data_IF_943270082927
#
_entry.id   IF_943270082927
#
_cell.length_a   1.000
_cell.length_b   1.000
_cell.length_c   1.000
_cell.angle_alpha   90.00
_cell.angle_beta   90.00
_cell.angle_gamma   90.00
#
_symmetry.space_group_name_H-M   'P 1'
#
loop_
_entity.id
_entity.type
_entity.pdbx_description
1 polymer ?
#
# COMPACT_ATOMS: atom_id res chain seq x y z
N UNK A 1 -55.45 9.16 29.19
CA UNK A 1 -56.74 10.27 29.00
C UNK A 1 -55.64 11.14 28.96
N UNK A 2 -56.21 12.09 28.44
CA UNK A 2 -55.75 13.77 27.94
C UNK A 2 -53.76 13.48 27.00
N UNK A 3 -54.08 14.06 26.14
CA UNK A 3 -54.73 14.46 24.88
C UNK A 3 -54.23 15.62 25.14
N UNK A 4 -53.37 16.58 24.41
CA UNK A 4 -53.36 17.80 24.00
C UNK A 4 -52.97 18.24 22.34
N UNK A 5 -53.46 19.01 21.49
CA UNK A 5 -53.66 19.10 20.22
C UNK A 5 -51.97 20.47 19.40
N UNK A 6 -51.95 19.70 18.88
CA UNK A 6 -51.04 20.43 17.51
C UNK A 6 -50.82 21.97 17.35
N UNK A 7 -49.97 22.62 17.01
CA UNK A 7 -50.08 23.57 16.23
C UNK A 7 -48.79 23.58 15.42
N UNK A 8 -49.15 23.51 14.10
CA UNK A 8 -47.84 23.44 12.59
C UNK A 8 -47.53 25.10 12.36
N UNK A 9 -46.40 25.40 12.26
CA UNK A 9 -46.26 26.58 11.17
C UNK A 9 -44.83 25.99 9.98
N UNK A 10 -45.39 26.23 8.86
CA UNK A 10 -44.75 25.93 7.43
C UNK A 10 -44.21 26.99 7.15
N UNK A 11 -43.01 27.00 6.16
CA UNK A 11 -41.49 27.30 5.64
C UNK A 11 -42.28 28.65 4.77
N UNK A 12 -41.11 29.10 4.66
CA UNK A 12 -40.50 29.74 3.36
C UNK A 12 -38.74 30.16 3.16
N UNK A 13 -38.15 29.68 2.24
CA UNK A 13 -38.24 29.81 0.74
C UNK A 13 -37.38 30.91 0.35
N UNK A 14 -36.13 30.36 0.21
CA UNK A 14 -35.41 30.94 -0.84
C UNK A 14 -33.86 30.24 -1.24
N UNK A 15 -33.29 29.50 -2.00
CA UNK A 15 -32.53 30.01 -3.87
C UNK A 15 -33.08 31.07 -4.21
N UNK A 16 -31.77 31.34 -5.16
CA UNK A 16 -31.28 30.77 -5.86
C UNK A 16 -29.74 31.18 -5.72
N UNK A 17 -28.47 31.26 -6.67
CA UNK A 17 -27.71 31.72 -7.82
C UNK A 17 -26.29 31.05 -8.34
N UNK A 18 -26.60 31.10 -9.54
CA UNK A 18 -25.99 30.58 -10.71
C UNK A 18 -24.74 30.96 -10.77
N UNK A 19 -23.54 30.73 -11.33
CA UNK A 19 -22.91 31.18 -12.02
C UNK A 19 -21.71 32.50 -11.88
N UNK A 20 -20.33 32.04 -12.39
CA UNK A 20 -19.99 33.15 -12.36
C UNK A 20 -18.13 32.42 -13.35
N UNK A 21 -18.75 32.38 -14.56
CA UNK A 21 -18.08 31.84 -16.23
C UNK A 21 -16.94 32.95 -16.45
N UNK A 22 -15.81 32.66 -16.99
CA UNK A 22 -15.02 33.04 -17.86
C UNK A 22 -14.55 34.15 -17.91
N UNK A 23 -12.78 34.54 -17.64
CA UNK A 23 -12.37 36.05 -17.95
C UNK A 23 -12.36 36.14 -19.49
N UNK A 24 -12.32 37.35 -19.70
CA UNK A 24 -12.73 37.82 -20.84
C UNK A 24 -11.92 38.03 -22.12
N UNK A 25 -11.60 38.37 -23.17
CA UNK A 25 -11.24 38.89 -24.54
C UNK A 25 -10.68 40.07 -24.60
N UNK A 26 -9.52 40.15 -24.88
CA UNK A 26 -9.50 41.02 -25.87
C UNK A 26 -8.49 40.85 -27.34
N UNK A 27 -8.80 40.98 -28.35
CA UNK A 27 -9.25 42.20 -28.97
C UNK A 27 -7.90 42.69 -29.65
N UNK A 28 -7.61 42.87 -30.96
CA UNK A 28 -8.07 42.84 -32.27
C UNK A 28 -6.73 43.22 -33.05
N UNK A 29 -7.30 42.75 -34.49
CA UNK A 29 -6.41 43.25 -35.55
C UNK A 29 -5.99 42.76 -36.65
N UNK A 30 -6.48 42.67 -37.67
CA UNK A 30 -6.84 42.57 -38.85
C UNK A 30 -6.43 43.53 -40.11
N UNK A 31 -5.06 43.04 -41.05
CA UNK A 31 -5.27 43.60 -42.34
C UNK A 31 -4.31 43.37 -43.09
N UNK A 32 -3.72 42.94 -44.27
CA UNK A 32 -4.55 42.26 -45.55
C UNK A 32 -3.44 42.85 -46.35
N UNK A 33 -3.17 42.14 -47.34
CA UNK A 33 -2.48 42.75 -48.76
C UNK A 33 -0.80 42.68 -48.80
N UNK A 34 0.05 41.86 -49.45
CA UNK A 34 -0.59 41.28 -51.08
C UNK A 34 1.13 41.50 -51.84
N UNK A 35 0.92 40.72 -53.22
CA UNK A 35 1.76 40.83 -54.51
C UNK A 35 3.03 40.12 -54.37
N UNK A 36 3.29 39.46 -55.26
CA UNK A 36 3.84 38.72 -56.63
C UNK A 36 5.12 38.38 -56.59
N UNK A 37 5.52 37.09 -56.87
CA UNK A 37 6.77 37.08 -57.83
C UNK A 37 8.23 37.12 -58.32
N UNK A 38 9.12 36.42 -57.90
CA UNK A 38 10.21 36.35 -58.36
C UNK A 38 11.10 35.13 -58.84
N UNK A 39 10.88 34.91 -60.10
CA UNK A 39 11.70 33.67 -60.78
C UNK A 39 12.91 33.82 -60.44
N UNK A 40 13.90 33.01 -60.39
CA UNK A 40 15.35 33.13 -60.79
C UNK A 40 16.58 32.86 -60.01
N UNK A 41 17.35 31.43 -60.41
CA UNK A 41 18.66 31.48 -59.66
C UNK A 41 19.11 30.24 -59.87
N UNK A 42 19.91 29.70 -60.51
CA UNK A 42 20.75 28.77 -60.92
C UNK A 42 21.91 28.05 -59.51
N UNK A 43 22.25 26.73 -59.28
CA UNK A 43 22.89 25.74 -58.98
C UNK A 43 24.41 26.86 -58.60
N UNK A 44 25.22 26.11 -57.28
CA UNK A 44 26.55 26.03 -57.33
C UNK A 44 26.90 24.98 -55.63
N UNK A 45 27.01 23.73 -56.18
CA UNK A 45 27.56 22.56 -55.32
C UNK A 45 28.89 23.84 -54.38
N UNK A 46 29.15 24.19 -52.64
CA UNK A 46 30.47 23.86 -52.40
C UNK A 46 30.40 23.53 -50.87
N UNK A 47 31.06 22.11 -51.21
CA UNK A 47 31.49 21.36 -49.92
C UNK A 47 32.85 22.38 -49.29
N UNK A 48 32.43 22.47 -47.77
CA UNK A 48 32.89 22.94 -46.96
C UNK A 48 32.82 22.87 -45.58
N UNK A 49 33.67 21.86 -44.82
CA UNK A 49 33.91 21.39 -43.74
C UNK A 49 34.18 22.53 -42.52
N UNK A 50 33.23 22.76 -41.24
CA UNK A 50 34.02 23.31 -40.29
C UNK A 50 32.86 23.57 -39.33
N UNK A 51 32.38 22.73 -37.97
CA UNK A 51 31.39 23.34 -36.73
C UNK A 51 31.21 21.91 -36.23
N UNK A 52 32.32 21.56 -35.49
CA UNK A 52 32.16 20.48 -34.18
C UNK A 52 31.26 20.98 -33.04
N UNK A 53 29.89 21.30 -33.84
CA UNK A 53 28.71 21.45 -32.56
C UNK A 53 28.74 20.50 -31.64
N UNK A 54 29.15 20.12 -30.27
CA UNK A 54 29.00 18.92 -29.68
C UNK A 54 27.47 19.45 -28.96
N UNK A 55 26.43 19.24 -29.97
CA UNK A 55 25.34 18.54 -29.75
C UNK A 55 25.24 17.85 -28.63
N UNK A 56 24.83 18.06 -27.01
CA UNK A 56 24.71 17.50 -26.38
C UNK A 56 22.89 17.09 -26.83
N UNK A 57 23.18 15.52 -26.97
CA UNK A 57 21.53 14.84 -27.60
C UNK A 57 20.83 14.47 -26.02
N UNK A 58 20.29 15.81 -25.76
CA UNK A 58 19.52 15.49 -24.84
C UNK A 58 18.32 14.75 -25.50
N UNK A 59 18.85 13.55 -24.89
CA UNK A 59 17.89 12.25 -25.09
C UNK A 59 16.39 12.50 -24.89
N UNK A 60 15.23 12.33 -25.08
CA UNK A 60 13.93 12.58 -25.14
C UNK A 60 13.56 11.73 -24.18
N UNK A 61 12.62 11.95 -22.83
CA UNK A 61 12.59 11.42 -21.66
C UNK A 61 11.53 10.11 -22.24
N UNK A 62 11.81 8.90 -22.12
CA UNK A 62 10.93 7.94 -22.50
C UNK A 62 9.27 7.90 -21.88
N UNK A 63 8.22 7.98 -22.92
CA UNK A 63 6.91 7.87 -22.34
C UNK A 63 6.52 6.29 -22.45
N UNK A 64 5.20 6.30 -21.88
CA UNK A 64 4.13 5.72 -22.24
C UNK A 64 3.71 4.64 -23.42
N UNK A 65 4.12 5.91 -24.86
CA UNK A 65 3.81 5.52 -25.70
C UNK A 65 5.35 4.71 -26.69
N UNK A 66 6.69 4.75 -26.28
CA UNK A 66 7.73 4.21 -26.37
C UNK A 66 8.09 2.56 -26.07
N UNK A 67 6.82 2.47 -25.00
CA UNK A 67 6.66 1.17 -24.80
C UNK A 67 6.71 0.20 -26.04
N UNK A 68 7.49 -0.85 -25.97
CA UNK A 68 7.24 -1.71 -27.28
C UNK A 68 5.53 -2.59 -27.06
N UNK A 69 5.11 -2.65 -28.20
CA UNK A 69 4.11 -3.29 -28.57
C UNK A 69 3.58 -4.61 -27.45
N UNK A 70 4.70 -5.58 -27.86
CA UNK A 70 4.82 -6.87 -26.64
C UNK A 70 4.46 -6.37 -25.40
N UNK A 71 5.18 -5.60 -24.78
CA UNK A 71 5.67 -4.99 -23.43
C UNK A 71 3.95 -4.54 -22.83
N UNK A 72 3.39 -3.59 -23.36
CA UNK A 72 2.50 -3.09 -23.73
C UNK A 72 1.25 -4.00 -23.72
N UNK A 73 1.27 -4.70 -24.64
CA UNK A 73 0.29 -6.21 -24.44
C UNK A 73 0.42 -7.10 -23.08
N UNK A 74 2.14 -7.10 -23.14
CA UNK A 74 2.11 -7.92 -21.51
C UNK A 74 1.48 -7.63 -20.21
N UNK A 75 1.59 -6.11 -20.16
CA UNK A 75 0.90 -5.43 -18.97
C UNK A 75 -0.50 -5.18 -18.74
N UNK A 76 -1.17 -5.09 -20.05
CA UNK A 76 -2.40 -5.03 -19.63
C UNK A 76 -3.39 -6.42 -19.83
N UNK A 77 -2.32 -7.34 -20.21
CA UNK A 77 -2.90 -8.86 -19.62
C UNK A 77 -2.66 -8.78 -18.24
N UNK A 78 -1.28 -8.54 -17.53
CA UNK A 78 -0.97 -8.57 -15.89
C UNK A 78 -2.00 -7.43 -14.94
N UNK A 79 -2.69 -6.78 -15.99
CA UNK A 79 -3.76 -5.91 -14.84
C UNK A 79 -5.37 -6.04 -14.71
N UNK A 80 -5.31 -7.65 -16.45
CA UNK A 80 -6.55 -8.24 -16.51
C UNK A 80 -6.34 -9.38 -15.34
N UNK A 81 -5.09 -10.13 -15.59
CA UNK A 81 -4.81 -10.92 -14.25
C UNK A 81 -4.97 -10.75 -12.99
N UNK A 82 -4.40 -9.50 -12.53
CA UNK A 82 -4.63 -8.95 -11.00
C UNK A 82 -5.84 -8.64 -10.81
N UNK A 83 -6.70 -8.07 -11.30
CA UNK A 83 -8.16 -8.25 -11.40
C UNK A 83 -8.89 -9.39 -11.26
N UNK A 84 -8.69 -10.64 -11.46
CA UNK A 84 -9.39 -11.95 -11.84
C UNK A 84 -8.58 -12.67 -10.63
N UNK A 85 -7.72 -12.02 -10.23
CA UNK A 85 -6.64 -13.12 -8.85
C UNK A 85 -7.44 -12.57 -7.62
N UNK A 86 -7.92 -10.80 -7.86
CA UNK A 86 -8.57 -10.30 -6.39
C UNK A 86 -9.57 -10.68 -6.09
N UNK A 87 -10.61 -11.18 -7.58
CA UNK A 87 -11.86 -11.95 -7.28
C UNK A 87 -11.77 -13.64 -6.83
N UNK A 88 -10.40 -14.01 -6.82
CA UNK A 88 -10.54 -14.96 -6.68
C UNK A 88 -10.63 -16.37 -7.92
N UNK A 89 -10.83 -15.72 -8.91
CA UNK A 89 -10.59 -16.62 -10.27
C UNK A 89 -9.63 -17.05 -10.74
N UNK A 90 -8.52 -18.10 -9.94
CA UNK A 90 -7.12 -17.97 -9.66
C UNK A 90 -7.25 -18.75 -11.13
N UNK A 91 -7.64 -19.29 -11.70
CA UNK A 91 -6.99 -20.23 -13.09
C UNK A 91 -7.86 -19.26 -14.23
N UNK A 92 -8.30 -18.08 -14.46
CA UNK A 92 -8.32 -17.36 -15.75
C UNK A 92 -7.42 -16.12 -15.26
N UNK A 93 -7.11 -15.95 -14.18
CA UNK A 93 -6.01 -15.44 -13.69
C UNK A 93 -4.20 -15.62 -14.38
N UNK A 94 -4.60 -17.36 -14.05
CA UNK A 94 -2.95 -18.17 -14.66
C UNK A 94 -3.14 -17.99 -16.23
N UNK A 95 -4.00 -18.14 -16.72
CA UNK A 95 -4.22 -18.05 -17.89
C UNK A 95 -4.08 -16.60 -19.06
N UNK A 96 -4.69 -15.54 -18.20
CA UNK A 96 -4.06 -14.07 -18.56
C UNK A 96 -2.51 -13.83 -18.60
N UNK A 97 -1.93 -14.37 -17.48
CA UNK A 97 -0.46 -14.42 -16.59
C UNK A 97 0.35 -15.25 -17.96
N UNK A 98 -0.43 -16.28 -18.35
CA UNK A 98 0.36 -17.08 -19.80
C UNK A 98 0.30 -16.46 -21.19
N UNK A 99 -0.85 -15.51 -20.96
CA UNK A 99 -0.53 -14.74 -21.79
C UNK A 99 0.27 -13.38 -21.93
N UNK A 100 0.27 -13.08 -20.72
CA UNK A 100 1.31 -11.39 -20.84
C UNK A 100 2.74 -12.54 -20.97
N UNK A 101 3.25 -13.09 -20.65
CA UNK A 101 4.17 -13.80 -20.63
C UNK A 101 4.87 -14.28 -22.18
N UNK A 102 3.18 -14.66 -22.82
CA UNK A 102 3.78 -15.15 -24.12
C UNK A 102 3.53 -13.77 -25.16
N UNK A 103 3.85 -12.49 -24.79
CA UNK A 103 3.88 -11.48 -25.04
C UNK A 103 5.33 -10.73 -25.29
N UNK A 104 5.79 -11.15 -23.90
CA UNK A 104 6.84 -10.71 -23.35
C UNK A 104 7.48 -11.42 -22.36
N UNK A 105 8.10 -12.18 -22.61
CA UNK A 105 8.48 -12.93 -21.58
C UNK A 105 9.42 -12.76 -20.40
N UNK A 106 10.12 -11.61 -20.74
CA UNK A 106 11.09 -11.01 -19.61
C UNK A 106 10.31 -9.73 -18.86
N UNK A 107 9.08 -9.86 -19.19
CA UNK A 107 8.06 -9.05 -18.26
C UNK A 107 8.05 -9.82 -16.60
N UNK A 108 9.07 -9.16 -15.74
CA UNK A 108 8.94 -9.60 -14.35
C UNK A 108 7.75 -9.40 -13.49
N UNK A 109 6.65 -8.85 -13.92
CA UNK A 109 6.25 -8.14 -12.76
C UNK A 109 4.79 -9.55 -13.05
N UNK A 110 4.61 -10.28 -14.40
CA UNK A 110 3.96 -11.38 -14.50
C UNK A 110 4.56 -13.16 -13.69
N UNK A 111 5.76 -12.78 -13.59
CA UNK A 111 6.38 -13.98 -13.03
C UNK A 111 6.20 -13.42 -11.22
N UNK A 112 6.06 -12.67 -10.62
CA UNK A 112 6.03 -12.23 -9.37
C UNK A 112 4.74 -12.49 -9.25
N UNK A 113 3.16 -12.17 -10.36
CA UNK A 113 1.90 -12.44 -10.14
C UNK A 113 1.64 -13.82 -9.66
N UNK A 114 2.48 -14.62 -10.65
CA UNK A 114 2.44 -15.76 -10.90
C UNK A 114 2.88 -16.23 -10.03
N UNK A 115 3.68 -16.35 -8.82
CA UNK A 115 4.02 -16.69 -7.79
C UNK A 115 3.25 -16.70 -6.90
N UNK A 116 2.39 -15.43 -6.62
CA UNK A 116 1.14 -15.27 -5.52
C UNK A 116 -0.14 -15.99 -6.19
N UNK A 117 -0.01 -16.88 -7.77
CA UNK A 117 -1.24 -16.86 -7.77
C UNK A 117 -0.88 -18.57 -7.37
N UNK A 118 0.02 -19.38 -7.78
CA UNK A 118 0.77 -20.73 -7.23
C UNK A 118 0.79 -20.83 -5.46
N UNK A 119 0.65 -19.53 -4.98
CA UNK A 119 0.64 -19.30 -3.31
C UNK A 119 -0.45 -19.82 -2.86
N UNK A 120 -1.62 -19.04 -3.73
CA UNK A 120 -2.74 -19.48 -3.26
C UNK A 120 -3.42 -20.89 -3.17
N UNK A 121 -2.99 -21.54 -4.79
CA UNK A 121 -3.08 -22.81 -4.98
C UNK A 121 -2.30 -23.65 -4.59
N UNK A 122 -1.57 -23.41 -2.87
CA UNK A 122 -0.63 -24.28 -2.13
C UNK A 122 0.29 -25.32 -3.25
N UNK A 123 1.09 -24.62 -4.47
CA UNK A 123 1.80 -25.13 -5.01
C UNK A 123 3.27 -24.43 -4.64
N UNK A 124 3.77 -24.83 -4.04
CA UNK A 124 5.38 -24.09 -3.36
C UNK A 124 6.20 -24.51 -4.22
N UNK A 125 6.35 -25.18 -4.94
CA UNK A 125 8.10 -24.87 -6.16
C UNK A 125 7.58 -23.88 -7.34
N UNK A 126 6.17 -24.32 -7.75
CA UNK A 126 6.09 -23.54 -8.71
C UNK A 126 5.89 -21.78 -8.38
N UNK A 127 5.34 -21.33 -7.06
CA UNK A 127 5.34 -20.70 -6.43
C UNK A 127 6.71 -19.50 -6.43
N UNK A 128 8.18 -20.46 -5.74
CA UNK A 128 9.30 -20.04 -5.46
C UNK A 128 9.85 -20.05 -6.89
N UNK A 129 9.47 -20.80 -8.00
CA UNK A 129 10.16 -20.59 -9.11
C UNK A 129 10.25 -19.32 -9.92
N UNK A 130 9.01 -19.43 -9.73
CA UNK A 130 8.55 -18.16 -10.38
C UNK A 130 8.73 -16.60 -9.58
N UNK A 131 8.89 -16.56 -8.00
CA UNK A 131 9.49 -15.17 -7.57
C UNK A 131 11.19 -15.36 -7.91
N UNK A 132 11.83 -16.54 -8.00
CA UNK A 132 13.09 -16.27 -8.50
C UNK A 132 13.39 -16.38 -10.15
N UNK A 133 12.45 -16.37 -11.11
CA UNK A 133 12.36 -15.49 -12.38
C UNK A 133 12.32 -14.52 -12.40
N UNK A 134 11.16 -13.55 -11.81
CA UNK A 134 11.15 -12.26 -11.57
C UNK A 134 12.28 -11.77 -10.95
N UNK A 135 12.74 -11.75 -9.62
CA UNK A 135 14.34 -11.58 -9.47
C UNK A 135 15.08 -11.71 -10.00
N UNK A 136 15.42 -12.74 -11.29
CA UNK A 136 16.26 -13.17 -12.45
C UNK A 136 16.11 -12.12 -13.24
N UNK A 137 15.02 -11.44 -13.64
CA UNK A 137 14.65 -10.49 -14.66
C UNK A 137 15.08 -9.26 -14.33
N UNK A 138 14.95 -8.68 -12.87
CA UNK A 138 14.65 -7.21 -12.31
C UNK A 138 15.11 -7.87 -10.80
N UNK A 139 16.67 -7.55 -10.53
CA UNK A 139 17.34 -8.11 -9.17
C UNK A 139 16.95 -6.66 -7.93
N UNK A 140 16.00 -5.72 -8.66
CA UNK A 140 16.25 -4.46 -7.89
C UNK A 140 14.72 -4.41 -7.96
N UNK A 141 13.79 -5.55 -8.04
CA UNK A 141 12.02 -5.27 -7.90
C UNK A 141 11.70 -5.35 -6.59
N UNK A 142 11.28 -4.12 -5.43
CA UNK A 142 11.11 -4.09 -4.18
C UNK A 142 10.23 -4.63 -4.00
N UNK A 143 8.95 -5.13 -5.42
CA UNK A 143 7.76 -5.79 -4.98
C UNK A 143 7.93 -7.30 -5.26
N UNK A 144 8.45 -7.30 -5.98
CA UNK A 144 9.02 -8.93 -6.41
C UNK A 144 9.96 -9.39 -5.29
N UNK A 145 10.84 -8.77 -4.26
CA UNK A 145 11.20 -8.89 -3.20
C UNK A 145 10.57 -8.92 -2.01
N UNK A 146 9.23 -8.10 -1.84
CA UNK A 146 7.99 -8.43 -0.92
C UNK A 146 7.38 -9.58 -1.03
N UNK A 147 7.05 -10.01 -1.85
CA UNK A 147 6.02 -10.95 -2.01
C UNK A 147 6.79 -12.25 -1.90
N UNK A 148 8.61 -12.41 -2.32
CA UNK A 148 9.00 -13.47 -1.98
C UNK A 148 9.69 -13.43 -1.24
N UNK A 149 9.25 -12.39 -0.31
CA UNK A 149 9.80 -12.61 1.53
C UNK A 149 8.97 -13.21 2.13
N UNK A 150 7.50 -12.72 1.52
CA UNK A 150 6.34 -13.36 2.23
C UNK A 150 6.13 -14.71 2.02
N UNK A 151 5.99 -15.26 1.10
CA UNK A 151 6.71 -16.63 0.99
C UNK A 151 7.17 -17.57 1.68
N UNK A 152 8.49 -17.13 1.58
CA UNK A 152 9.61 -17.46 2.73
C UNK A 152 9.11 -17.45 4.34
N UNK A 153 8.47 -16.31 4.23
CA UNK A 153 8.36 -16.79 5.88
C UNK A 153 7.00 -17.42 6.24
N UNK A 154 5.54 -17.56 5.32
CA UNK A 154 5.04 -18.80 5.39
C UNK A 154 5.26 -19.69 5.08
N UNK A 155 6.59 -20.42 4.74
CA UNK A 155 7.29 -21.59 4.66
C UNK A 155 8.48 -21.60 5.59
N UNK A 156 8.18 -20.69 6.79
CA UNK A 156 9.12 -21.26 8.05
C UNK A 156 10.46 -20.64 7.53
N UNK A 157 10.26 -20.16 6.38
CA UNK A 157 12.35 -19.59 6.30
C UNK A 157 12.49 -18.22 6.15
N UNK A 158 12.21 -18.27 7.74
CA UNK A 158 11.85 -16.69 7.93
C UNK A 158 13.48 -15.94 7.84
N UNK A 159 14.64 -16.37 8.03
CA UNK A 159 16.06 -15.60 8.17
C UNK A 159 16.20 -14.86 6.72
N UNK A 160 15.86 -15.82 5.49
CA UNK A 160 15.75 -15.62 4.21
C UNK A 160 14.79 -14.30 3.18
N UNK A 161 13.61 -14.57 4.40
CA UNK A 161 12.36 -13.89 4.04
C UNK A 161 12.67 -12.13 4.36
N UNK A 162 13.14 -12.33 5.65
CA UNK A 162 13.53 -10.82 6.48
C UNK A 162 14.70 -10.26 5.63
N UNK A 163 15.35 -11.00 4.75
CA UNK A 163 16.93 -11.17 4.18
C UNK A 163 16.29 -10.12 2.63
N UNK A 164 14.86 -10.32 2.26
CA UNK A 164 14.59 -9.85 0.71
C UNK A 164 13.71 -8.72 1.47
N UNK A 165 12.92 -8.71 2.48
CA UNK A 165 12.97 -7.28 2.79
C UNK A 165 13.20 -6.27 3.45
N UNK A 166 14.41 -6.45 3.84
CA UNK A 166 15.61 -5.67 3.76
C UNK A 166 16.40 -5.39 2.63
N UNK A 167 16.26 -5.95 1.73
CA UNK A 167 16.97 -5.57 0.25
C UNK A 167 15.71 -4.37 -0.22
N UNK A 168 14.15 -5.31 -0.14
CA UNK A 168 13.44 -4.23 -0.76
C UNK A 168 12.88 -3.02 -0.23
N UNK A 169 12.94 -2.85 1.24
CA UNK A 169 13.60 -1.63 2.00
C UNK A 169 14.52 -0.40 1.47
N UNK A 170 15.54 -1.39 0.83
CA UNK A 170 16.48 -0.30 0.87
C UNK A 170 16.66 0.76 -0.16
N UNK A 171 15.20 0.38 -1.36
CA UNK A 171 14.84 1.39 -2.21
C UNK A 171 14.12 2.61 -1.67
N UNK A 172 14.58 3.64 -1.27
CA UNK A 172 13.86 4.86 -1.30
C UNK A 172 12.35 4.87 -1.61
N UNK A 173 12.38 5.03 -2.72
CA UNK A 173 10.83 5.09 -3.88
C UNK A 173 9.78 4.56 -3.78
N UNK A 174 10.98 2.58 -2.95
CA UNK A 174 9.23 1.74 -2.55
C UNK A 174 8.04 2.45 -2.08
N UNK A 175 7.03 2.44 -2.60
CA UNK A 175 5.46 2.74 -2.08
C UNK A 175 5.01 2.02 -0.86
N UNK A 176 5.48 0.51 -0.90
CA UNK A 176 5.35 -0.46 0.04
C UNK A 176 5.77 -0.83 1.22
N UNK A 177 6.53 0.16 1.76
CA UNK A 177 7.51 0.20 2.55
C UNK A 177 6.77 0.16 4.59
N UNK A 178 5.66 0.16 3.96
CA UNK A 178 5.07 -0.07 5.59
C UNK A 178 4.52 -1.79 5.75
N UNK A 179 3.47 -1.60 4.86
CA UNK A 179 3.24 -3.31 5.05
C UNK A 179 4.57 -3.92 4.35
N UNK A 180 5.54 -3.97 4.52
CA UNK A 180 6.75 -4.63 4.17
C UNK A 180 7.46 -4.69 5.65
N UNK A 181 7.30 -3.34 6.16
CA UNK A 181 8.01 -3.28 7.45
C UNK A 181 7.09 -4.40 8.62
N UNK A 182 5.80 -4.31 8.44
CA UNK A 182 5.05 -4.97 9.09
C UNK A 182 4.91 -6.57 8.66
N UNK A 183 5.51 -6.76 7.98
CA UNK A 183 5.86 -8.62 7.48
C UNK A 183 6.99 -8.85 7.57
N UNK A 184 7.78 -8.12 7.58
CA UNK A 184 9.21 -8.09 8.61
C UNK A 184 8.97 -8.66 9.85
N UNK A 185 8.61 -7.57 10.55
CA UNK A 185 8.23 -7.50 11.95
C UNK A 185 7.38 -8.74 12.75
N UNK A 186 6.43 -9.19 11.88
CA UNK A 186 5.63 -10.76 11.82
C UNK A 186 6.71 -11.66 11.85
N UNK A 187 7.56 -11.91 10.79
CA UNK A 187 8.66 -12.67 10.25
C UNK A 187 9.50 -12.90 11.44
N UNK A 188 10.22 -11.40 12.37
CA UNK A 188 10.91 -11.39 13.00
C UNK A 188 10.55 -12.27 14.20
N UNK A 189 9.17 -12.01 14.77
CA UNK A 189 8.51 -12.33 15.83
C UNK A 189 8.70 -14.11 15.90
N UNK A 190 8.68 -14.09 14.88
CA UNK A 190 7.98 -15.88 14.66
C UNK A 190 10.13 -16.65 14.92
N UNK A 191 10.81 -16.01 14.62
CA UNK A 191 12.08 -16.25 14.52
C UNK A 191 12.49 -15.83 16.43
N UNK A 192 11.61 -15.37 16.99
CA UNK A 192 11.88 -14.65 18.80
C UNK A 192 13.09 -13.16 18.86
N UNK A 193 12.85 -12.97 17.67
CA UNK A 193 13.86 -11.58 17.12
C UNK A 193 12.85 -10.72 17.58
N UNK A 194 12.37 -10.08 19.03
CA UNK A 194 11.26 -9.73 19.25
C UNK A 194 11.65 -7.82 19.49
N UNK A 195 13.18 -7.74 19.78
CA UNK A 195 14.08 -6.51 19.62
C UNK A 195 13.67 -5.44 18.16
N UNK A 196 14.24 -6.42 17.13
CA UNK A 196 14.10 -6.30 15.89
C UNK A 196 12.24 -5.92 15.16
N UNK A 197 11.83 -7.02 15.95
CA UNK A 197 9.96 -6.86 15.65
C UNK A 197 9.68 -5.42 15.94
N UNK A 198 9.96 -5.11 17.16
CA UNK A 198 9.26 -3.56 17.69
C UNK A 198 9.86 -2.82 16.67
N UNK A 199 11.16 -2.59 16.09
CA UNK A 199 12.11 -1.77 15.40
C UNK A 199 11.50 -1.74 13.84
N UNK A 200 10.79 -2.53 13.70
CA UNK A 200 10.04 -2.88 12.32
C UNK A 200 8.82 -2.40 12.44
N UNK A 201 8.07 -2.67 13.67
CA UNK A 201 6.56 -2.46 13.72
C UNK A 201 6.30 -0.76 14.32
N UNK A 202 7.65 -0.44 14.51
CA UNK A 202 7.68 1.62 14.84
C UNK A 202 7.88 1.81 13.83
N UNK A 203 8.88 1.57 13.15
CA UNK A 203 8.79 2.21 11.40
C UNK A 203 7.46 2.11 10.99
N UNK A 204 6.67 0.71 11.24
CA UNK A 204 5.36 0.75 9.94
C UNK A 204 4.64 1.69 10.60
N UNK A 205 4.42 1.83 11.87
CA UNK A 205 3.83 2.74 12.20
C UNK A 205 3.62 4.08 11.83
N UNK A 206 4.94 4.59 12.13
CA UNK A 206 5.09 5.57 11.42
C UNK A 206 4.77 6.21 9.97
N UNK A 207 4.50 4.92 8.57
CA UNK A 207 4.28 5.37 7.64
C UNK A 207 2.91 5.12 7.54
N UNK A 208 2.53 3.94 8.59
CA UNK A 208 0.71 3.88 8.66
C UNK A 208 0.34 3.62 9.83
N UNK A 209 0.03 5.01 10.24
CA UNK A 209 -0.58 4.62 11.99
C UNK A 209 -1.86 4.10 11.99
N UNK A 210 -2.85 3.97 11.18
CA UNK A 210 -3.79 3.64 11.08
C UNK A 210 -4.39 1.97 10.88
N UNK A 211 -3.38 1.37 10.73
CA UNK A 211 -3.13 0.08 10.94
C UNK A 211 -3.48 -0.70 12.24
N UNK A 212 -4.07 -1.48 12.78
CA UNK A 212 -4.57 -2.07 13.68
C UNK A 212 -3.91 -2.68 14.29
N UNK A 213 -3.31 -3.70 13.24
CA UNK A 213 -2.46 -4.83 13.44
C UNK A 213 -0.80 -4.77 14.29
N UNK A 214 -0.31 -3.56 13.03
CA UNK A 214 0.51 -3.10 13.48
C UNK A 214 0.79 -2.22 14.88
N UNK A 215 -0.17 -1.39 15.30
CA UNK A 215 -0.22 -0.62 16.86
C UNK A 215 0.06 -1.86 17.83
N UNK A 216 -1.32 -2.83 17.35
CA UNK A 216 -1.36 -3.50 18.74
C UNK A 216 -0.41 -4.55 18.72
N UNK A 217 0.36 -5.08 18.04
CA UNK A 217 2.00 -5.93 18.05
C UNK A 217 2.89 -4.91 18.56
N UNK A 218 2.56 -3.79 18.18
CA UNK A 218 3.94 -2.54 18.84
C UNK A 218 3.58 -2.26 20.26
N UNK A 219 2.34 -2.18 20.54
CA UNK A 219 1.64 -1.89 21.80
C UNK A 219 2.10 -3.21 22.37
N UNK A 220 1.99 -4.52 22.07
CA UNK A 220 2.08 -5.48 23.00
C UNK A 220 3.59 -6.00 23.13
N UNK A 221 4.23 -5.60 22.05
CA UNK A 221 6.09 -5.84 22.62
C UNK A 221 6.03 -4.92 23.59
N UNK A 222 6.06 -3.17 23.26
CA UNK A 222 6.30 -2.07 24.50
C UNK A 222 5.89 -2.74 25.96
N UNK A 223 4.61 -3.39 26.04
CA UNK A 223 4.32 -3.49 27.48
C UNK A 223 5.19 -4.64 27.74
N UNK A 224 5.48 -6.13 27.14
CA UNK A 224 6.68 -7.08 27.32
C UNK A 224 7.65 -6.30 27.92
N UNK A 225 8.11 -5.28 26.89
CA UNK A 225 9.38 -4.43 27.30
C UNK A 225 9.21 -3.85 28.43
N UNK A 226 8.22 -3.73 29.15
CA UNK A 226 8.01 -2.79 30.60
C UNK A 226 7.56 -1.04 30.38
N UNK A 227 7.58 -0.92 28.66
CA UNK A 227 7.26 0.43 28.12
C UNK A 227 6.07 0.80 28.17
N UNK A 228 5.26 0.72 29.35
CA UNK A 228 3.84 1.00 29.33
C UNK A 228 3.39 2.40 29.02
N UNK A 229 3.86 3.53 29.42
CA UNK A 229 3.26 4.58 28.41
C UNK A 229 3.90 4.94 26.91
N UNK A 230 4.54 3.96 26.28
CA UNK A 230 4.52 4.11 25.19
C UNK A 230 3.26 2.99 24.52
N UNK A 231 3.40 1.69 25.25
CA UNK A 231 2.18 1.07 24.70
C UNK A 231 1.10 1.53 24.64
N UNK A 232 0.86 2.54 26.44
CA UNK A 232 -0.75 3.26 26.40
C UNK A 232 -0.95 4.24 25.06
N UNK A 233 0.53 5.06 25.07
CA UNK A 233 -0.14 5.81 23.64
C UNK A 233 -0.82 5.11 22.65
N UNK A 234 0.09 4.41 21.72
CA UNK A 234 -0.30 3.41 20.54
C UNK A 234 -1.57 2.93 20.78
N UNK A 235 -2.36 2.32 22.02
CA UNK A 235 -3.29 1.30 22.13
C UNK A 235 -4.17 1.95 22.46
N UNK A 236 -4.13 3.22 23.01
CA UNK A 236 -5.10 3.99 23.16
C UNK A 236 -6.19 4.34 21.86
N UNK A 237 -5.02 4.75 21.12
CA UNK A 237 -5.39 5.17 19.50
C UNK A 237 -6.64 4.00 18.81
N UNK A 238 -6.23 3.04 19.00
CA UNK A 238 -6.89 1.45 18.25
C UNK A 238 -8.53 1.83 19.40
N UNK A 239 -7.98 1.87 20.35
CA UNK A 239 -9.38 1.50 21.81
C UNK A 239 -10.52 2.29 21.44
N UNK A 240 -10.02 3.80 20.73
CA UNK A 240 -10.68 4.82 21.01
C UNK A 240 -11.18 5.18 19.21
N UNK A 241 -11.33 3.86 18.87
CA UNK A 241 -11.40 3.81 17.46
C UNK A 241 -12.58 2.79 17.18
N UNK A 242 -13.70 2.30 16.21
CA UNK A 242 -13.81 1.34 15.49
C UNK A 242 -13.23 -0.24 15.50
N UNK A 243 -12.11 -0.03 15.32
CA UNK A 243 -11.12 -1.05 14.80
C UNK A 243 -11.09 -1.57 16.47
N UNK A 244 -11.00 -1.13 17.41
CA UNK A 244 -11.30 -1.68 19.15
C UNK A 244 -11.88 -3.29 18.74
N UNK A 245 -11.07 -4.20 19.40
CA UNK A 245 -11.63 -5.80 19.48
C UNK A 245 -11.01 -6.03 20.86
N UNK A 246 -11.29 -7.34 21.21
CA UNK A 246 -11.72 -7.78 22.57
C UNK A 246 -9.92 -7.67 22.69
N UNK A 247 -8.96 -7.99 22.19
CA UNK A 247 -7.22 -8.25 22.19
C UNK A 247 -6.70 -6.85 22.60
N UNK A 248 -7.51 -5.89 21.74
CA UNK A 248 -6.97 -4.52 22.15
C UNK A 248 -7.35 -4.39 23.17
N UNK A 249 -8.79 -4.37 23.78
CA UNK A 249 -8.81 -3.88 24.94
C UNK A 249 -8.74 -4.20 25.96
N UNK A 250 -8.37 -5.91 25.77
CA UNK A 250 -7.66 -6.44 26.76
C UNK A 250 -6.02 -5.77 27.39
N UNK A 251 -5.29 -6.10 26.05
CA UNK A 251 -4.06 -5.44 26.43
C UNK A 251 -4.08 -3.50 27.28
N UNK A 252 -5.25 -2.71 26.57
CA UNK A 252 -5.43 -1.55 27.34
C UNK A 252 -5.30 -1.87 28.67
N UNK A 253 -6.24 -2.69 29.31
CA UNK A 253 -6.75 -2.93 30.42
C UNK A 253 -5.33 -3.72 31.23
N UNK A 254 -4.29 -4.18 31.07
CA UNK A 254 -3.40 -4.79 31.02
C UNK A 254 -2.38 -3.85 31.48
N UNK A 255 -2.08 -2.51 30.50
CA UNK A 255 -1.78 -1.29 30.28
C UNK A 255 -1.70 -0.26 31.52
N UNK A 256 -3.11 -0.31 31.68
CA UNK A 256 -3.55 0.68 32.32
C UNK A 256 -3.51 0.32 33.97
N UNK A 257 -3.63 -0.92 34.13
CA UNK A 257 -3.28 -1.49 35.30
C UNK A 257 -1.93 -1.35 35.89
N UNK A 258 -0.83 -1.58 34.81
CA UNK A 258 0.43 -1.14 34.75
C UNK A 258 0.80 0.25 35.81
N UNK A 259 0.07 1.23 34.81
CA UNK A 259 0.10 2.72 35.34
C UNK A 259 -0.81 2.75 36.50
N UNK A 260 -1.37 2.23 37.24
CA UNK A 260 -2.64 2.23 38.13
C UNK A 260 -3.74 3.33 37.99
N UNK A 261 -4.37 3.62 36.61
CA UNK A 261 -5.46 4.10 35.93
C UNK A 261 -6.52 3.34 36.07
N UNK A 262 -7.07 3.17 37.48
CA UNK A 262 -8.34 2.55 37.81
C UNK A 262 -9.21 2.52 36.98
N UNK A 263 -9.85 4.13 37.00
CA UNK A 263 -10.70 4.10 36.55
C UNK A 263 -11.10 4.07 34.58
N UNK A 264 -9.99 3.98 34.47
CA UNK A 264 -9.76 3.76 32.70
C UNK A 264 -9.63 1.83 32.56
N UNK A 265 -9.26 1.26 33.64
CA UNK A 265 -9.71 -0.32 33.66
C UNK A 265 -10.96 -0.55 33.49
N UNK A 266 -11.75 0.03 34.54
CA UNK A 266 -13.38 -0.30 35.03
C UNK A 266 -13.77 0.29 33.45
N UNK A 267 -13.79 1.57 32.85
CA UNK A 267 -14.03 2.21 31.76
C UNK A 267 -13.90 0.52 30.34
N UNK A 268 -12.82 0.13 30.60
CA UNK A 268 -12.45 -0.74 29.20
C UNK A 268 -12.98 -2.15 29.36
N UNK A 269 -13.03 -2.55 30.54
CA UNK A 269 -13.66 -3.86 31.00
C UNK A 269 -15.35 -3.42 30.71
N UNK A 270 -16.07 -2.51 30.89
CA UNK A 270 -17.44 -2.53 30.50
C UNK A 270 -17.24 -2.44 29.16
N UNK A 271 -16.58 -1.98 28.60
CA UNK A 271 -16.56 -1.59 27.24
C UNK A 271 -16.77 -3.22 26.59
N UNK A 272 -15.46 -4.18 27.35
CA UNK A 272 -14.81 -5.46 26.65
C UNK A 272 -16.53 -6.52 27.26
N UNK A 273 -16.83 -6.20 28.35
CA UNK A 273 -18.54 -6.71 28.96
C UNK A 273 -19.46 -6.87 27.76
N UNK A 274 -19.38 -5.42 27.61
CA UNK A 274 -20.82 -4.87 26.56
C UNK A 274 -20.82 -5.47 25.14
N UNK A 275 -19.34 -5.09 24.34
CA UNK A 275 -19.24 -5.36 22.85
C UNK A 275 -18.62 -6.94 23.13
N UNK A 276 -17.91 -7.71 23.67
CA UNK A 276 -17.42 -8.77 23.65
C UNK A 276 -17.38 -10.30 25.12
N UNK A 277 -18.67 -10.41 24.97
CA UNK A 277 -19.05 -11.07 26.30
C UNK A 277 -18.95 -12.28 26.47
N UNK A 278 -18.49 -12.75 25.60
CA UNK A 278 -18.00 -14.33 24.89
C UNK A 278 -16.78 -14.78 24.83
N UNK A 279 -16.02 -13.59 24.45
CA UNK A 279 -14.55 -13.66 24.68
C UNK A 279 -13.78 -14.67 25.48
N UNK A 280 -12.59 -15.02 25.47
CA UNK A 280 -11.48 -15.42 26.05
C UNK A 280 -11.03 -14.30 26.83
N UNK A 281 -10.92 -13.45 26.72
CA UNK A 281 -10.29 -12.04 27.29
C UNK A 281 -11.54 -11.33 28.35
N UNK A 282 -12.63 -11.62 28.10
CA UNK A 282 -13.48 -11.53 28.97
C UNK A 282 -13.51 -11.85 30.39
N UNK A 283 -13.47 -13.67 29.55
CA UNK A 283 -13.59 -14.43 31.17
C UNK A 283 -11.91 -14.36 31.59
N UNK A 284 -10.97 -14.06 31.11
CA UNK A 284 -9.64 -13.62 31.62
C UNK A 284 -9.78 -12.27 32.57
N UNK A 285 -10.53 -11.33 32.62
CA UNK A 285 -10.47 -10.27 33.01
C UNK A 285 -11.65 -10.58 34.55
N UNK A 286 -12.86 -11.74 34.45
CA UNK A 286 -13.39 -11.83 35.32
C UNK A 286 -12.78 -13.30 36.42
N UNK A 287 -11.49 -13.65 35.94
CA UNK A 287 -10.99 -14.40 36.91
C UNK A 287 -9.62 -14.29 36.82
N UNK A 288 -9.69 -12.61 37.04
CA UNK A 288 -7.76 -11.83 37.54
C UNK A 288 -7.11 -12.28 36.83
N UNK A 289 -7.16 -13.01 35.63
CA UNK A 289 -5.75 -13.77 34.94
C UNK A 289 -4.93 -12.69 34.09
N UNK A 290 -4.60 -11.61 34.84
CA UNK A 290 -3.85 -10.32 34.57
C UNK A 290 -2.66 -10.46 33.89
N UNK A 291 -1.79 -11.89 34.31
CA UNK A 291 -0.69 -12.36 34.19
C UNK A 291 -0.44 -13.41 33.25
N UNK A 292 -1.44 -14.13 32.86
CA UNK A 292 -1.40 -14.83 31.78
C UNK A 292 -0.86 -14.94 30.96
#
# INVERSE_FOLDING_TARGET
>A
MNDFSARSETLPGSAPQVGRSAWLVRALGMLLLGVMLGLGGCAATSVGTSANASAGTGTEPITESDEPEGRKRARLRLELAAGYFEQGQTSVALDQIKQSLAADASFGPAYSLRGLVYMRLNEPVLAEESFRRALQINPRDADAMHNYGVFLCQRQRYAEGVALFRSALSNPLYVNQAKTLMMQGTCQLRMGQAAEAEASFARSYELDPANPFVGYNLANLEYLRGEFTKAQFVIRRINNSEQANSETLWLGIKIERRLNNVQVVEQLAQQLQRRFPRSKEWASYQRGAFNE
#
